data_IF_783585245950
#
_entry.id   IF_783585245950
#
_cell.length_a   1.000
_cell.length_b   1.000
_cell.length_c   1.000
_cell.angle_alpha   90.00
_cell.angle_beta   90.00
_cell.angle_gamma   90.00
#
_symmetry.space_group_name_H-M   'P 1'
#
loop_
_entity.id
_entity.type
_entity.pdbx_description
1 polymer ?
#
# COMPACT_ATOMS: atom_id res chain seq x y z
N UNK A 1 5.42 -19.56 -3.68
CA UNK A 1 4.76 -17.64 -3.26
C UNK A 1 5.35 -16.90 -4.21
N UNK A 2 6.01 -16.64 -5.07
CA UNK A 2 6.59 -15.84 -6.07
C UNK A 2 5.49 -16.00 -7.12
N UNK A 3 5.87 -17.35 -7.31
CA UNK A 3 4.91 -17.50 -8.60
C UNK A 3 3.45 -16.78 -8.45
N UNK A 4 2.74 -17.18 -7.18
CA UNK A 4 1.56 -16.35 -6.85
C UNK A 4 1.39 -15.03 -6.58
N UNK A 5 2.01 -14.33 -6.53
CA UNK A 5 2.09 -13.04 -6.31
C UNK A 5 2.36 -12.61 -7.89
N UNK A 6 3.00 -13.16 -8.75
CA UNK A 6 3.35 -12.49 -9.99
C UNK A 6 1.95 -12.86 -11.09
N UNK A 7 1.11 -13.90 -10.45
CA UNK A 7 0.14 -14.63 -11.49
C UNK A 7 -0.85 -13.45 -10.59
N UNK A 8 -1.07 -12.97 -9.87
CA UNK A 8 -1.76 -12.22 -8.65
C UNK A 8 -1.89 -11.03 -9.86
N UNK A 9 -0.37 -10.19 -9.65
CA UNK A 9 -0.38 -8.76 -10.16
C UNK A 9 -0.47 -8.95 -11.44
N UNK A 10 0.05 -9.80 -12.52
CA UNK A 10 -0.71 -9.92 -13.97
C UNK A 10 -1.94 -9.82 -14.19
N UNK A 11 -3.03 -10.95 -13.19
CA UNK A 11 -4.12 -11.13 -13.94
C UNK A 11 -5.07 -9.63 -13.62
N UNK A 12 -4.73 -9.40 -12.02
CA UNK A 12 -5.31 -7.84 -11.70
C UNK A 12 -4.69 -6.76 -12.69
N UNK A 13 -4.25 -6.66 -13.29
CA UNK A 13 -3.34 -5.46 -14.13
C UNK A 13 -4.39 -5.68 -15.45
N UNK A 14 -4.87 -7.29 -15.76
CA UNK A 14 -5.51 -7.41 -17.18
C UNK A 14 -6.80 -7.48 -17.26
N UNK A 15 -7.41 -7.46 -16.02
CA UNK A 15 -8.79 -7.66 -15.63
C UNK A 15 -9.08 -6.48 -15.45
N UNK A 16 -8.08 -5.29 -14.97
CA UNK A 16 -8.46 -3.88 -14.81
C UNK A 16 -8.85 -3.38 -16.06
N UNK A 17 -7.60 -3.43 -16.77
CA UNK A 17 -7.69 -3.16 -18.48
C UNK A 17 -8.55 -3.56 -18.95
N UNK A 18 -9.24 -4.66 -19.04
CA UNK A 18 -10.09 -5.70 -20.13
C UNK A 18 -11.62 -4.37 -19.71
N UNK A 19 -11.62 -4.37 -18.32
CA UNK A 19 -12.53 -3.80 -17.56
C UNK A 19 -12.92 -1.91 -17.98
N UNK A 20 -11.99 -1.56 -18.33
CA UNK A 20 -11.59 0.14 -18.75
C UNK A 20 -11.96 0.15 -20.49
N UNK A 21 -11.86 -1.21 -20.69
CA UNK A 21 -11.83 -1.27 -22.06
C UNK A 21 -13.04 -1.05 -22.50
N UNK A 22 -13.88 -2.05 -22.11
CA UNK A 22 -15.24 -2.48 -21.70
C UNK A 22 -15.95 -1.28 -21.92
N UNK A 23 -15.77 -0.15 -20.84
CA UNK A 23 -16.37 0.90 -20.24
C UNK A 23 -16.51 2.02 -20.97
N UNK A 24 -15.05 2.34 -21.47
CA UNK A 24 -14.83 3.49 -22.86
C UNK A 24 -15.79 2.68 -24.49
N UNK A 25 -16.26 2.03 -24.41
CA UNK A 25 -16.88 1.24 -25.73
C UNK A 25 -18.53 1.22 -25.50
N UNK A 26 -18.76 1.11 -24.06
CA UNK A 26 -20.31 1.31 -24.02
C UNK A 26 -20.56 3.01 -23.69
N UNK A 27 -19.68 4.01 -23.87
CA UNK A 27 -20.30 5.33 -23.58
C UNK A 27 -20.16 6.38 -24.83
N UNK A 28 -19.57 5.93 -25.88
CA UNK A 28 -19.56 6.18 -27.58
C UNK A 28 -19.95 5.38 -28.69
N UNK A 29 -21.24 5.88 -29.06
CA UNK A 29 -21.74 6.11 -30.35
C UNK A 29 -21.36 7.40 -30.95
N UNK A 30 -20.12 7.38 -31.39
CA UNK A 30 -20.19 8.52 -32.24
C UNK A 30 -19.44 7.98 -34.27
N UNK A 31 -19.41 8.02 -35.09
CA UNK A 31 -18.88 7.04 -36.45
C UNK A 31 -17.70 7.53 -36.63
N UNK A 32 -16.66 6.65 -36.84
CA UNK A 32 -15.20 6.78 -37.09
C UNK A 32 -15.36 8.08 -38.18
N UNK A 33 -14.64 9.72 -37.98
CA UNK A 33 -14.39 10.24 -38.98
C UNK A 33 -13.07 9.80 -39.46
N UNK A 34 -13.40 9.35 -40.65
CA UNK A 34 -12.22 9.38 -41.79
C UNK A 34 -11.24 10.60 -41.87
N UNK A 35 -10.09 9.74 -42.51
CA UNK A 35 -8.66 10.58 -42.97
C UNK A 35 -9.59 11.71 -43.39
N UNK A 36 -8.30 13.12 -43.53
CA UNK A 36 -8.50 14.00 -44.13
C UNK A 36 -6.84 14.45 -43.79
N UNK A 37 -6.38 15.13 -44.75
CA UNK A 37 -5.34 15.79 -44.60
C UNK A 37 -5.50 17.58 -45.57
N UNK A 38 -4.98 18.44 -45.41
CA UNK A 38 -5.05 19.57 -45.82
C UNK A 38 -4.72 20.86 -44.73
N UNK A 39 -3.85 21.79 -44.62
CA UNK A 39 -2.91 22.71 -45.67
C UNK A 39 -3.68 24.03 -45.36
N UNK A 40 -3.28 24.89 -44.78
CA UNK A 40 -3.37 26.63 -44.87
C UNK A 40 -4.12 27.78 -44.82
N UNK A 41 -4.07 28.73 -44.51
CA UNK A 41 -4.82 29.86 -44.63
C UNK A 41 -5.74 30.41 -44.40
N UNK A 42 -4.98 31.75 -43.85
CA UNK A 42 -5.76 33.35 -42.84
C UNK A 42 -7.29 33.74 -43.89
N UNK A 43 -7.83 34.43 -42.99
CA UNK A 43 -8.53 35.48 -43.17
C UNK A 43 -9.39 36.20 -42.24
N UNK A 44 -9.85 37.39 -42.24
CA UNK A 44 -10.63 38.12 -41.27
C UNK A 44 -11.67 39.08 -41.57
N UNK A 45 -11.92 39.55 -40.27
CA UNK A 45 -13.28 40.40 -40.63
C UNK A 45 -14.75 40.19 -40.49
N UNK A 46 -15.86 40.72 -39.78
CA UNK A 46 -16.48 41.98 -39.37
C UNK A 46 -17.53 42.28 -38.96
N UNK A 47 -18.05 43.07 -37.78
CA UNK A 47 -19.19 43.71 -37.77
C UNK A 47 -20.94 43.84 -37.15
N UNK A 48 -21.89 44.26 -36.39
CA UNK A 48 -22.90 44.80 -36.05
C UNK A 48 -23.32 44.17 -34.92
N UNK A 49 -24.05 44.79 -34.06
CA UNK A 49 -24.73 45.66 -33.21
C UNK A 49 -25.97 46.11 -33.44
N UNK A 50 -27.13 45.86 -32.81
CA UNK A 50 -27.73 46.68 -31.45
C UNK A 50 -29.00 45.97 -30.54
N UNK A 51 -28.94 46.16 -29.01
CA UNK A 51 -29.78 46.86 -28.08
C UNK A 51 -31.38 46.17 -28.24
N UNK A 52 -31.74 46.09 -26.89
CA UNK A 52 -32.89 46.42 -26.84
C UNK A 52 -33.02 45.99 -25.35
N UNK A 53 -33.71 46.97 -24.20
CA UNK A 53 -33.08 47.15 -22.87
C UNK A 53 -34.52 46.70 -21.67
N UNK A 54 -34.23 46.66 -20.48
CA UNK A 54 -35.13 46.88 -19.26
C UNK A 54 -35.03 46.17 -18.00
N UNK A 55 -34.27 46.71 -17.13
CA UNK A 55 -34.36 47.16 -15.67
C UNK A 55 -34.64 45.76 -14.53
N UNK A 56 -34.06 45.49 -13.45
CA UNK A 56 -32.68 45.93 -12.61
C UNK A 56 -32.51 44.92 -11.78
N UNK A 57 -31.03 45.40 -11.34
CA UNK A 57 -30.07 45.10 -9.64
C UNK A 57 -29.95 43.46 -9.33
N UNK A 58 -28.45 43.71 -9.77
CA UNK A 58 -27.95 43.56 -8.79
C UNK A 58 -26.32 43.74 -9.22
N UNK A 59 -25.54 43.83 -8.13
CA UNK A 59 -23.91 44.49 -7.82
C UNK A 59 -23.22 43.34 -9.13
N UNK A 60 -22.19 43.91 -9.82
CA UNK A 60 -21.28 43.07 -9.85
C UNK A 60 -20.21 42.49 -9.66
N UNK A 61 -19.94 41.06 -9.18
CA UNK A 61 -18.82 40.12 -8.46
C UNK A 61 -17.81 40.81 -9.62
N UNK A 62 -16.55 41.18 -9.23
CA UNK A 62 -15.30 41.40 -9.34
C UNK A 62 -14.45 40.15 -10.45
N UNK A 63 -14.22 40.18 -11.66
CA UNK A 63 -14.26 39.37 -12.30
C UNK A 63 -12.75 38.60 -12.37
N UNK A 64 -13.04 37.25 -12.06
CA UNK A 64 -12.04 36.32 -11.72
C UNK A 64 -10.91 36.50 -12.90
N UNK A 65 -9.71 37.41 -12.86
CA UNK A 65 -8.72 37.02 -13.68
C UNK A 65 -8.13 35.72 -13.70
N UNK A 66 -7.94 35.60 -15.10
CA UNK A 66 -7.42 34.25 -15.40
C UNK A 66 -6.74 34.00 -14.75
N UNK A 67 -6.19 32.84 -13.90
CA UNK A 67 -4.95 32.15 -12.79
C UNK A 67 -3.64 31.99 -13.94
N UNK A 68 -2.99 32.61 -13.57
CA UNK A 68 -1.23 31.72 -14.60
C UNK A 68 -1.03 30.92 -13.82
N UNK A 69 -0.83 30.24 -14.70
CA UNK A 69 -0.16 28.33 -14.49
C UNK A 69 0.76 28.55 -13.00
N UNK A 70 0.66 27.80 -12.36
CA UNK A 70 1.44 27.75 -11.44
C UNK A 70 2.66 27.19 -11.71
N UNK A 71 3.68 28.09 -11.32
CA UNK A 71 5.02 27.89 -11.78
C UNK A 71 5.85 26.53 -11.12
N UNK A 72 6.47 25.79 -12.18
CA UNK A 72 6.95 24.51 -11.75
C UNK A 72 7.61 24.79 -10.53
N UNK A 73 7.09 23.89 -9.58
CA UNK A 73 7.54 23.66 -8.28
C UNK A 73 9.04 22.90 -8.06
N UNK A 74 9.97 23.58 -7.34
CA UNK A 74 11.41 23.59 -7.37
C UNK A 74 11.52 22.27 -7.09
N UNK A 75 12.93 21.66 -7.47
CA UNK A 75 12.89 20.16 -7.12
C UNK A 75 13.01 19.66 -5.25
N UNK A 76 11.99 18.93 -5.49
CA UNK A 76 11.38 18.43 -4.16
C UNK A 76 12.54 17.49 -3.34
N UNK A 77 13.45 16.80 -4.35
CA UNK A 77 14.50 16.03 -3.61
C UNK A 77 15.38 16.44 -2.50
N UNK A 78 15.31 17.76 -2.82
CA UNK A 78 16.70 18.10 -1.03
C UNK A 78 15.93 18.49 0.11
N UNK A 79 14.73 18.82 -0.18
CA UNK A 79 13.99 19.02 1.41
C UNK A 79 13.34 17.93 1.99
N UNK A 80 13.37 16.89 1.48
CA UNK A 80 12.83 15.46 1.80
C UNK A 80 14.12 14.92 2.35
N UNK A 81 15.23 15.00 1.65
CA UNK A 81 16.49 14.15 2.23
C UNK A 81 17.05 15.02 3.67
N UNK A 82 16.70 16.31 3.80
CA UNK A 82 17.40 17.06 4.67
C UNK A 82 16.33 16.49 5.95
N UNK A 83 14.89 16.66 6.08
CA UNK A 83 14.11 16.66 6.65
C UNK A 83 14.49 15.08 7.63
N UNK A 84 14.49 14.06 6.73
CA UNK A 84 15.09 12.66 6.95
C UNK A 84 16.14 12.18 7.46
N UNK A 85 17.53 13.61 7.17
CA UNK A 85 18.71 13.42 7.87
C UNK A 85 18.40 14.23 9.50
N UNK A 86 17.54 14.97 9.57
CA UNK A 86 17.16 16.45 10.79
C UNK A 86 16.31 15.11 11.70
N UNK A 87 15.23 14.25 11.41
CA UNK A 87 14.84 13.24 11.84
C UNK A 87 15.71 12.57 12.62
N UNK A 88 16.60 11.31 11.97
CA UNK A 88 17.71 10.80 12.05
C UNK A 88 18.63 11.19 12.92
N UNK A 89 19.25 12.32 13.29
CA UNK A 89 20.23 13.12 14.09
C UNK A 89 18.80 12.86 15.52
N UNK A 90 17.90 13.45 15.42
CA UNK A 90 17.18 13.60 16.77
C UNK A 90 16.31 12.72 17.45
N UNK A 91 16.30 11.47 16.80
CA UNK A 91 16.27 9.91 17.11
C UNK A 91 17.44 9.63 17.57
N UNK A 92 18.54 9.20 17.29
CA UNK A 92 19.71 9.28 17.55
C UNK A 92 20.20 9.62 19.27
N UNK A 93 19.87 10.50 19.11
CA UNK A 93 20.05 11.68 20.55
C UNK A 93 19.11 10.80 21.48
N UNK A 94 17.61 10.78 21.11
CA UNK A 94 16.59 10.49 21.68
C UNK A 94 16.82 8.77 22.24
N UNK A 95 17.56 8.04 21.49
CA UNK A 95 17.51 6.81 21.36
C UNK A 95 18.91 6.61 22.33
N UNK A 96 20.11 6.86 22.75
CA UNK A 96 21.02 7.43 23.37
C UNK A 96 20.65 7.78 24.93
N UNK A 97 19.60 8.79 25.09
CA UNK A 97 18.93 8.99 26.51
C UNK A 97 19.04 8.01 26.64
N UNK A 98 17.55 7.77 25.85
CA UNK A 98 16.64 6.20 26.67
C UNK A 98 17.85 5.18 26.82
N UNK A 99 18.61 4.92 26.22
CA UNK A 99 19.96 3.79 26.91
C UNK A 99 20.42 4.23 28.04
N UNK A 100 20.39 5.72 28.60
CA UNK A 100 21.33 6.15 29.69
C UNK A 100 20.23 6.09 30.87
N UNK A 101 18.82 6.21 30.55
CA UNK A 101 17.71 6.12 31.45
C UNK A 101 17.29 4.52 31.69
N UNK A 102 18.21 3.21 31.51
CA UNK A 102 17.85 1.77 31.40
C UNK A 102 17.27 1.65 32.83
N UNK A 103 18.12 2.43 33.51
CA UNK A 103 17.87 1.55 35.03
C UNK A 103 17.01 2.28 35.89
N UNK A 104 15.79 3.33 35.09
CA UNK A 104 14.95 4.02 36.14
C UNK A 104 13.07 3.43 35.07
N UNK A 105 13.70 3.82 33.97
CA UNK A 105 12.57 3.62 32.74
C UNK A 105 12.47 2.71 32.24
N UNK A 106 13.42 0.96 32.23
CA UNK A 106 13.26 0.38 32.06
C UNK A 106 13.77 0.19 30.56
N UNK A 107 13.42 -1.38 30.06
CA UNK A 107 13.91 -1.80 28.61
C UNK A 107 12.67 -0.96 27.49
N UNK A 108 11.61 -0.70 27.86
CA UNK A 108 10.81 -0.57 26.62
C UNK A 108 10.55 0.67 25.66
N UNK A 109 11.34 1.64 26.73
CA UNK A 109 11.56 3.10 26.08
C UNK A 109 12.60 2.93 25.45
N UNK A 110 13.96 1.92 25.45
CA UNK A 110 15.26 2.06 24.55
C UNK A 110 14.71 0.94 23.47
N UNK A 111 13.56 -0.15 23.46
CA UNK A 111 13.85 -1.22 22.86
C UNK A 111 12.72 -0.20 21.93
N UNK A 112 11.88 0.58 22.12
CA UNK A 112 11.13 1.27 21.09
C UNK A 112 11.58 2.04 20.29
N UNK A 113 12.59 3.25 21.16
CA UNK A 113 12.97 4.34 20.08
C UNK A 113 14.18 3.58 19.20
N UNK A 114 14.78 2.20 19.54
CA UNK A 114 15.80 1.80 18.72
C UNK A 114 14.61 0.77 17.28
N UNK A 115 13.87 0.36 17.35
CA UNK A 115 13.02 0.13 16.34
C UNK A 115 12.72 1.10 15.32
N UNK A 116 12.50 2.56 16.19
CA UNK A 116 12.54 3.88 15.22
C UNK A 116 13.52 4.21 14.32
N UNK A 117 14.50 3.96 15.14
CA UNK A 117 16.27 4.30 14.70
C UNK A 117 16.79 3.73 13.96
N UNK A 118 16.20 2.46 13.89
CA UNK A 118 16.64 1.20 12.69
C UNK A 118 15.82 1.26 11.85
N UNK A 119 14.45 1.72 11.80
CA UNK A 119 14.33 1.85 10.14
C UNK A 119 14.23 3.07 9.47
N UNK A 120 14.58 4.26 10.22
CA UNK A 120 15.20 5.43 9.66
C UNK A 120 16.28 5.42 9.11
N UNK A 121 17.45 4.14 9.78
CA UNK A 121 18.72 3.70 9.15
C UNK A 121 18.47 2.78 8.00
N UNK A 122 17.63 1.95 8.29
CA UNK A 122 17.31 1.37 6.73
C UNK A 122 16.96 1.98 5.65
N UNK A 123 16.31 3.05 5.79
CA UNK A 123 15.71 4.04 4.63
C UNK A 123 16.77 4.77 4.48
N UNK A 124 18.00 4.93 5.00
CA UNK A 124 19.25 5.79 4.54
C UNK A 124 20.00 4.79 3.95
N UNK A 125 19.90 3.31 4.04
CA UNK A 125 20.82 2.99 2.86
C UNK A 125 21.22 3.28 1.60
N UNK A 126 22.22 2.93 0.65
CA UNK A 126 22.43 3.49 -0.48
C UNK A 126 21.81 2.52 -1.26
N UNK A 127 21.63 2.91 -2.32
CA UNK A 127 20.54 2.25 -3.30
C UNK A 127 20.84 1.47 -3.70
N UNK A 128 22.12 0.99 -3.68
CA UNK A 128 22.81 -0.18 -4.20
C UNK A 128 22.67 -1.35 -3.26
N UNK A 129 22.53 -1.12 -1.83
CA UNK A 129 22.38 -2.06 -0.73
C UNK A 129 20.74 -2.47 -0.63
N UNK A 130 19.78 -0.98 -0.72
CA UNK A 130 18.23 -1.32 -0.45
C UNK A 130 17.65 -1.66 -1.35
N UNK A 131 18.16 -2.19 -2.72
CA UNK A 131 17.64 -3.66 -3.72
C UNK A 131 17.32 -4.57 -3.00
N UNK A 132 18.39 -4.94 -2.51
CA UNK A 132 19.05 -6.41 -1.96
C UNK A 132 18.52 -6.52 -0.57
N UNK A 133 18.85 -5.52 0.42
CA UNK A 133 18.27 -5.33 1.92
C UNK A 133 17.46 -4.52 1.80
N UNK A 134 15.66 -4.55 1.81
CA UNK A 134 14.94 -3.66 1.70
C UNK A 134 14.79 -2.88 3.63
N UNK A 135 14.61 -1.92 3.02
CA UNK A 135 14.26 -1.19 4.58
C UNK A 135 14.10 -1.59 5.84
N UNK A 136 12.72 -2.22 5.61
CA UNK A 136 12.06 -3.18 6.44
C UNK A 136 12.58 -4.34 7.21
N UNK A 137 12.60 -5.22 6.02
CA UNK A 137 14.02 -6.48 6.55
C UNK A 137 14.61 -6.28 7.73
N UNK A 138 15.79 -5.02 6.97
CA UNK A 138 17.29 -4.65 7.68
C UNK A 138 17.01 -3.61 8.89
N UNK A 139 15.51 -3.30 9.24
CA UNK A 139 15.02 -2.50 10.57
C UNK A 139 14.28 -3.88 11.42
N UNK A 140 14.15 -4.63 11.13
CA UNK A 140 13.42 -5.74 11.45
C UNK A 140 14.76 -6.51 12.44
N UNK A 141 15.86 -7.37 11.71
CA UNK A 141 17.10 -8.12 11.73
C UNK A 141 17.68 -7.15 12.76
N UNK A 142 17.74 -5.76 12.57
CA UNK A 142 18.40 -4.80 13.94
C UNK A 142 17.43 -4.59 14.72
N UNK A 143 16.78 -4.29 14.91
CA UNK A 143 15.86 -4.59 15.90
C UNK A 143 15.67 -5.85 16.87
N UNK A 144 15.82 -6.77 16.38
CA UNK A 144 15.60 -8.27 16.76
C UNK A 144 17.12 -8.53 17.47
N UNK A 145 17.98 -7.88 16.19
CA UNK A 145 19.57 -7.85 17.15
C UNK A 145 19.70 -7.34 18.68
N UNK A 146 19.06 -5.90 18.60
CA UNK A 146 19.32 -4.74 19.62
C UNK A 146 18.07 -5.96 20.77
N UNK A 147 16.99 -5.99 20.77
CA UNK A 147 16.25 -6.40 21.39
C UNK A 147 17.02 -8.01 22.49
N UNK A 148 17.76 -8.66 21.65
CA UNK A 148 18.97 -9.73 22.03
C UNK A 148 19.69 -9.35 22.71
N UNK A 149 20.44 -8.53 22.35
CA UNK A 149 21.39 -7.56 23.04
C UNK A 149 21.15 -7.66 24.36
N UNK A 150 20.04 -6.80 24.54
CA UNK A 150 19.48 -6.33 25.57
C UNK A 150 19.05 -7.60 26.49
N UNK A 151 18.92 -8.55 26.18
CA UNK A 151 18.43 -9.43 26.46
C UNK A 151 19.54 -10.47 27.14
N UNK A 152 20.59 -10.48 26.37
CA UNK A 152 21.63 -11.39 27.20
C UNK A 152 22.42 -10.73 28.13
N UNK A 153 22.51 -9.30 28.36
CA UNK A 153 23.05 -8.21 29.45
C UNK A 153 22.15 -8.59 30.53
N UNK A 154 20.31 -8.97 30.87
CA UNK A 154 19.86 -9.76 31.65
C UNK A 154 20.07 -11.16 31.96
N UNK A 155 21.37 -12.35 31.14
CA UNK A 155 20.81 -13.42 31.28
C UNK A 155 19.42 -14.09 30.58
N UNK A 156 18.38 -13.69 30.05
CA UNK A 156 17.49 -13.85 29.40
C UNK A 156 17.83 -14.74 28.21
N UNK A 157 17.01 -15.45 27.67
CA UNK A 157 16.70 -16.47 26.61
C UNK A 157 16.30 -15.30 25.32
N UNK A 158 16.44 -15.62 24.21
CA UNK A 158 15.95 -15.06 22.99
C UNK A 158 14.50 -14.82 23.14
N UNK A 159 13.49 -15.98 23.59
CA UNK A 159 12.16 -16.19 23.39
C UNK A 159 11.26 -15.22 24.64
N UNK A 160 12.19 -15.29 25.61
CA UNK A 160 12.09 -14.57 26.96
C UNK A 160 11.85 -12.71 26.43
N UNK A 161 13.31 -12.20 25.78
CA UNK A 161 13.35 -11.29 25.13
C UNK A 161 12.07 -10.50 24.52
N UNK A 162 11.59 -11.51 23.10
CA UNK A 162 11.00 -11.60 22.45
C UNK A 162 9.17 -11.55 23.07
N UNK A 163 9.41 -11.86 24.24
CA UNK A 163 8.08 -11.80 25.03
C UNK A 163 8.09 -10.64 25.80
N UNK A 164 8.89 -10.33 26.66
CA UNK A 164 9.61 -8.86 26.99
C UNK A 164 8.80 -7.67 25.81
N UNK A 165 9.54 -8.21 25.02
CA UNK A 165 9.08 -7.00 23.62
C UNK A 165 7.70 -7.17 23.20
N UNK A 166 6.51 -8.16 23.30
CA UNK A 166 5.03 -8.14 22.80
C UNK A 166 4.72 -9.15 24.49
N UNK A 167 4.69 -7.94 25.13
CA UNK A 167 3.80 -8.19 26.94
C UNK A 167 2.68 -8.61 26.84
N UNK A 168 1.96 -7.73 26.06
CA UNK A 168 0.35 -8.08 26.21
C UNK A 168 -0.29 -7.57 27.32
N UNK A 169 0.31 -6.88 28.12
CA UNK A 169 -0.30 -6.65 29.41
C UNK A 169 -0.99 -5.48 29.67
N UNK A 170 -1.78 -4.99 28.09
CA UNK A 170 -2.61 -3.53 28.53
C UNK A 170 -1.45 -2.66 28.54
N UNK A 171 -2.00 -1.42 28.81
CA UNK A 171 -1.60 -0.18 28.60
C UNK A 171 -0.66 0.69 29.56
N UNK A 172 -0.64 -0.32 30.91
CA UNK A 172 -0.15 0.07 32.08
C UNK A 172 1.16 -0.88 32.63
N UNK A 173 1.83 -1.58 31.42
CA UNK A 173 2.56 -2.20 31.12
C UNK A 173 3.32 -2.62 29.31
N UNK A 174 2.66 -1.95 28.26
CA UNK A 174 2.63 -2.39 27.43
C UNK A 174 4.22 -2.23 26.78
N UNK A 175 4.50 -3.93 26.19
CA UNK A 175 5.91 -3.79 25.64
C UNK A 175 6.02 -2.83 24.27
N UNK A 176 7.14 -2.22 24.20
CA UNK A 176 7.31 -1.55 22.72
C UNK A 176 6.49 -2.46 21.46
N UNK A 177 6.54 -3.35 20.93
CA UNK A 177 6.04 -4.17 20.21
C UNK A 177 4.47 -3.93 20.55
N UNK A 178 3.59 -4.25 21.74
CA UNK A 178 2.26 -3.58 21.72
C UNK A 178 2.12 -2.66 21.32
N UNK A 179 3.33 -1.32 21.51
CA UNK A 179 3.25 0.19 20.69
C UNK A 179 2.82 0.21 19.68
N UNK A 180 3.50 -0.34 19.01
CA UNK A 180 3.17 -0.51 17.80
C UNK A 180 2.75 -1.52 16.79
N UNK A 181 1.88 -2.13 17.33
CA UNK A 181 0.76 -2.87 17.70
C UNK A 181 -0.59 -2.00 17.83
N UNK A 182 -0.52 -1.54 18.61
CA UNK A 182 -2.03 -0.46 18.70
C UNK A 182 -1.86 0.66 17.98
N UNK A 183 -0.68 0.83 17.02
CA UNK A 183 -0.46 1.86 16.31
C UNK A 183 -1.30 1.37 14.71
N UNK A 184 -1.80 0.15 14.65
CA UNK A 184 -1.89 -0.77 13.53
C UNK A 184 -3.57 0.07 13.07
N UNK A 185 -4.20 -0.33 14.66
CA UNK A 185 -5.60 0.24 14.50
C UNK A 185 -5.68 1.76 14.21
N UNK A 186 -4.68 2.92 14.68
CA UNK A 186 -4.75 4.27 13.95
C UNK A 186 -4.37 4.36 12.77
N UNK A 187 -3.35 3.20 12.20
CA UNK A 187 -3.27 3.39 10.93
C UNK A 187 -4.17 3.42 9.41
N UNK A 188 -4.89 2.06 10.57
CA UNK A 188 -6.38 1.51 9.81
C UNK A 188 -7.34 2.21 9.46
N UNK A 189 -7.64 3.52 10.64
CA UNK A 189 -8.64 4.36 10.82
C UNK A 189 -7.99 5.51 9.81
N UNK A 190 -7.10 5.58 9.43
CA UNK A 190 -6.41 6.76 8.78
C UNK A 190 -6.41 6.27 7.06
N UNK A 191 -6.42 5.32 7.27
CA UNK A 191 -7.01 4.32 5.47
C UNK A 191 -8.50 4.74 5.20
N UNK A 192 -8.96 4.70 5.91
CA UNK A 192 -10.46 4.62 5.86
C UNK A 192 -10.41 6.60 5.96
N UNK A 193 -9.86 7.51 6.54
CA UNK A 193 -9.88 8.64 5.78
C UNK A 193 -9.32 8.83 4.23
N UNK A 194 -7.99 8.45 4.08
CA UNK A 194 -7.58 8.22 2.48
C UNK A 194 -8.48 7.59 1.53
N UNK A 195 -9.12 6.92 1.95
CA UNK A 195 -10.49 6.50 0.47
C UNK A 195 -11.68 7.00 0.73
N UNK A 196 -12.15 8.02 1.66
CA UNK A 196 -13.06 9.34 2.00
C UNK A 196 -12.93 10.41 0.94
N UNK A 197 -11.43 10.41 1.37
CA UNK A 197 -10.85 11.80 0.02
C UNK A 197 -10.45 11.36 -1.03
N UNK A 198 -10.11 10.03 -1.33
CA UNK A 198 -10.38 9.54 -2.65
C UNK A 198 -11.31 8.91 -3.59
N UNK A 199 -12.26 9.48 -2.75
CA UNK A 199 -13.55 9.15 -3.22
C UNK A 199 -14.33 9.09 -4.63
N UNK A 200 -13.84 10.42 -4.96
CA UNK A 200 -13.99 10.84 -6.58
C UNK A 200 -13.51 9.45 -7.45
N UNK A 201 -12.26 9.91 -7.32
CA UNK A 201 -11.21 8.47 -8.52
C UNK A 201 -11.97 7.42 -7.81
N UNK A 202 -12.39 7.02 -7.20
CA UNK A 202 -12.94 5.53 -6.65
C UNK A 202 -14.45 5.43 -7.81
N UNK A 203 -15.50 6.30 -7.61
CA UNK A 203 -16.51 7.11 -8.26
C UNK A 203 -15.97 6.74 -9.58
N UNK A 204 -14.62 7.44 -10.48
CA UNK A 204 -14.52 7.40 -11.61
C UNK A 204 -14.43 6.20 -12.14
N UNK A 205 -13.69 5.20 -11.74
CA UNK A 205 -12.95 3.86 -11.96
C UNK A 205 -14.04 2.94 -10.64
N UNK A 206 -14.83 2.90 -10.42
CA UNK A 206 -15.43 2.55 -9.49
C UNK A 206 -15.47 0.46 -9.87
N UNK A 207 -16.22 0.25 -11.52
CA UNK A 207 -16.06 -0.75 -12.07
C UNK A 207 -14.89 -1.42 -12.18
N UNK A 208 -13.98 -0.57 -12.24
CA UNK A 208 -12.62 -1.28 -12.91
C UNK A 208 -11.99 -1.97 -11.54
N UNK A 209 -12.17 -0.42 -10.49
CA UNK A 209 -11.46 -1.10 -9.52
C UNK A 209 -11.87 -1.97 -8.27
N UNK A 210 -13.14 -1.92 -8.15
CA UNK A 210 -13.84 -2.96 -7.30
C UNK A 210 -14.39 -4.53 -8.28
N UNK A 211 -14.21 -4.72 -9.72
CA UNK A 211 -14.27 -5.88 -10.17
C UNK A 211 -12.56 -6.51 -10.43
N UNK A 212 -11.64 -5.72 -10.41
CA UNK A 212 -10.60 -6.52 -10.50
C UNK A 212 -9.56 -6.47 -9.35
N UNK A 213 -9.81 -5.17 -7.94
CA UNK A 213 -9.60 -6.21 -7.13
C UNK A 213 -10.32 -7.41 -6.20
N UNK A 214 -11.91 -7.30 -6.48
CA UNK A 214 -12.37 -8.35 -6.13
C UNK A 214 -12.06 -9.85 -6.95
N UNK A 215 -11.73 -9.79 -7.95
CA UNK A 215 -11.11 -11.16 -8.87
C UNK A 215 -9.81 -10.81 -8.06
N UNK A 216 -9.02 -10.31 -7.94
CA UNK A 216 -7.54 -10.47 -7.26
C UNK A 216 -7.12 -11.02 -6.07
N UNK A 217 -8.47 -10.58 -5.12
CA UNK A 217 -8.69 -11.43 -3.82
C UNK A 217 -9.05 -12.88 -3.69
N UNK A 218 -10.00 -12.94 -4.84
CA UNK A 218 -10.54 -14.37 -5.33
C UNK A 218 -9.87 -15.56 -5.04
N UNK A 219 -9.08 -15.05 -6.52
CA UNK A 219 -7.66 -15.80 -7.05
C UNK A 219 -6.83 -15.71 -5.99
N UNK A 220 -6.59 -14.45 -5.20
CA UNK A 220 -5.56 -14.81 -4.05
C UNK A 220 -5.64 -15.63 -3.02
N UNK A 221 -7.09 -15.86 -2.36
CA UNK A 221 -7.31 -16.57 -1.69
C UNK A 221 -7.41 -18.07 -2.23
N UNK A 222 -8.36 -18.39 -2.98
CA UNK A 222 -8.83 -19.56 -3.45
C UNK A 222 -7.47 -20.19 -4.35
N UNK A 223 -6.99 -19.36 -5.79
CA UNK A 223 -5.92 -19.91 -6.16
C UNK A 223 -5.04 -19.92 -5.36
N UNK A 224 -4.33 -19.52 -3.89
CA UNK A 224 -3.11 -20.13 -2.92
C UNK A 224 -3.62 -21.35 -2.61
N UNK A 225 -5.01 -21.46 -2.19
CA UNK A 225 -4.97 -22.50 -1.32
C UNK A 225 -4.85 -23.73 -2.20
N UNK A 226 -5.79 -23.82 -3.36
CA UNK A 226 -5.43 -24.85 -4.46
C UNK A 226 -4.03 -25.33 -4.83
N UNK A 227 -3.04 -23.99 -5.39
CA UNK A 227 -1.56 -24.67 -5.48
C UNK A 227 -1.23 -25.04 -4.05
N UNK A 228 -1.32 -24.69 -2.74
CA UNK A 228 -0.92 -25.04 -1.88
C UNK A 228 -1.07 -26.60 -1.28
N UNK A 229 -2.47 -26.90 -1.49
CA UNK A 229 -2.99 -28.05 -1.27
C UNK A 229 -2.64 -29.02 -2.48
N UNK A 230 -2.46 -29.02 -3.96
CA UNK A 230 -1.87 -29.23 -4.63
C UNK A 230 -0.48 -29.59 -4.59
N UNK A 231 0.39 -28.98 -3.97
CA UNK A 231 1.88 -29.07 -3.74
C UNK A 231 1.82 -30.14 -2.27
N UNK A 232 0.53 -30.60 -1.51
CA UNK A 232 0.81 -31.17 -0.71
C UNK A 232 1.84 -30.35 0.40
N UNK A 233 1.40 -28.87 0.64
CA UNK A 233 1.99 -28.31 2.34
C UNK A 233 1.28 -28.55 3.52
N UNK A 234 1.68 -28.70 4.15
CA UNK A 234 1.54 -28.65 5.34
C UNK A 234 -0.38 -27.29 5.91
N UNK A 235 -1.11 -28.16 6.36
CA UNK A 235 -2.25 -27.47 6.28
C UNK A 235 -2.24 -25.67 7.00
N UNK A 236 -1.11 -25.54 8.41
CA UNK A 236 -1.09 -24.37 8.90
C UNK A 236 -0.55 -23.70 8.10
N UNK A 237 0.95 -24.11 7.32
CA UNK A 237 1.62 -23.43 6.33
C UNK A 237 0.67 -23.08 5.13
N UNK A 238 -0.37 -23.71 4.27
CA UNK A 238 -1.27 -23.07 3.39
C UNK A 238 -1.81 -22.69 3.79
N UNK A 239 -3.00 -22.44 4.90
CA UNK A 239 -3.76 -21.70 5.36
C UNK A 239 -3.08 -20.32 5.46
N UNK A 240 -1.73 -20.23 5.98
CA UNK A 240 -0.77 -19.10 6.28
C UNK A 240 -0.53 -17.79 4.81
N UNK A 241 -0.01 -19.02 3.89
CA UNK A 241 -0.30 -18.19 2.48
C UNK A 241 -1.72 -17.81 1.61
N UNK A 242 -3.03 -18.19 1.90
CA UNK A 242 -4.08 -17.71 1.54
C UNK A 242 -4.19 -15.89 1.91
N UNK A 243 -3.61 -15.28 3.36
CA UNK A 243 -3.41 -14.20 3.59
C UNK A 243 -2.10 -13.27 3.43
N UNK A 244 -1.74 -13.66 2.43
CA UNK A 244 -0.15 -13.45 1.78
C UNK A 244 -0.68 -11.88 0.75
N UNK A 245 -1.65 -11.57 0.58
CA UNK A 245 -1.84 -10.41 -0.53
C UNK A 245 -2.66 -9.49 0.11
N UNK A 246 -3.15 -9.22 1.67
CA UNK A 246 -3.53 -8.57 2.80
C UNK A 246 -2.85 -7.82 3.28
N UNK A 247 -3.03 -6.37 4.09
CA UNK A 247 -2.76 -6.00 4.70
C UNK A 247 -2.48 -6.64 5.92
N UNK A 248 -1.10 -6.59 7.02
CA UNK A 248 -0.76 -7.23 8.46
C UNK A 248 -1.73 -6.99 9.03
N UNK A 249 -2.73 -6.10 9.25
CA UNK A 249 -3.52 -6.29 10.61
C UNK A 249 -4.75 -6.73 9.55
N UNK A 250 -5.22 -6.81 8.94
CA UNK A 250 -6.43 -7.91 7.98
C UNK A 250 -6.19 -8.99 8.23
N UNK A 251 -4.52 -9.11 7.50
CA UNK A 251 -4.20 -10.82 7.22
C UNK A 251 -3.76 -11.26 8.80
N UNK A 252 -3.84 -10.67 9.62
CA UNK A 252 -3.71 -11.24 11.14
C UNK A 252 -5.29 -11.89 11.70
N UNK A 253 -6.46 -10.71 11.20
CA UNK A 253 -8.12 -10.69 11.37
C UNK A 253 -7.94 -12.34 10.70
N UNK A 254 -7.66 -12.49 9.80
CA UNK A 254 -8.25 -13.57 8.40
C UNK A 254 -7.13 -14.98 9.21
N UNK A 255 -6.15 -14.51 9.54
CA UNK A 255 -5.55 -16.08 10.02
C UNK A 255 -5.70 -16.62 11.22
N UNK A 256 -6.77 -15.07 12.01
CA UNK A 256 -7.01 -16.11 13.66
C UNK A 256 -8.48 -16.49 13.20
N UNK A 257 -9.24 -16.46 12.41
CA UNK A 257 -10.40 -16.83 12.06
C UNK A 257 -10.51 -18.57 10.99
N UNK A 258 -9.08 -18.66 10.49
CA UNK A 258 -8.84 -19.58 9.93
C UNK A 258 -8.00 -20.70 10.41
N UNK A 259 -7.35 -20.43 11.78
CA UNK A 259 -6.73 -20.92 12.62
C UNK A 259 -5.22 -21.33 11.81
N UNK A 260 -4.28 -20.25 11.14
CA UNK A 260 -3.46 -20.20 10.76
C UNK A 260 -2.02 -19.57 11.63
N UNK A 261 -0.93 -19.74 11.92
CA UNK A 261 -0.23 -19.04 12.89
C UNK A 261 0.07 -17.50 12.39
N UNK A 262 -0.26 -16.91 12.89
CA UNK A 262 -0.17 -14.89 12.97
C UNK A 262 1.26 -14.70 12.49
N UNK A 263 2.25 -15.68 13.11
CA UNK A 263 3.48 -15.10 12.48
C UNK A 263 3.99 -15.28 11.41
N UNK A 264 3.65 -16.41 11.01
CA UNK A 264 3.97 -16.97 9.62
C UNK A 264 3.30 -16.37 8.71
N UNK A 265 1.90 -15.72 9.18
CA UNK A 265 1.14 -15.14 7.89
C UNK A 265 1.81 -13.29 7.81
N UNK A 266 2.26 -13.15 8.47
CA UNK A 266 2.96 -11.32 8.60
C UNK A 266 3.88 -11.87 7.83
N UNK A 267 4.82 -12.62 7.94
CA UNK A 267 6.16 -13.20 7.28
C UNK A 267 5.91 -13.27 6.16
N UNK A 268 5.11 -14.02 5.88
CA UNK A 268 4.39 -14.19 3.74
C UNK A 268 3.77 -12.70 3.84
N UNK A 269 2.77 -12.08 4.12
CA UNK A 269 2.27 -10.51 4.00
C UNK A 269 3.70 -9.88 3.48
N UNK A 270 4.89 -9.79 4.12
CA UNK A 270 5.69 -9.03 4.15
C UNK A 270 6.62 -9.36 3.16
N UNK A 271 6.85 -10.61 2.52
CA UNK A 271 7.80 -10.44 1.51
C UNK A 271 7.01 -10.68 0.39
N UNK A 272 5.54 -10.79 -0.04
CA UNK A 272 4.61 -10.21 -0.58
C UNK A 272 4.97 -8.77 -1.10
N UNK A 273 5.00 -7.82 -0.30
CA UNK A 273 4.91 -6.32 -0.44
C UNK A 273 6.73 -6.09 -0.59
N UNK A 274 7.38 -6.89 -0.33
CA UNK A 274 8.50 -6.09 -0.96
C UNK A 274 9.27 -6.92 -2.77
N UNK A 275 8.38 -8.19 -3.05
CA UNK A 275 7.83 -8.24 -4.77
C UNK A 275 7.46 -7.49 -5.16
N UNK A 276 6.10 -6.43 -4.59
CA UNK A 276 5.67 -5.72 -5.20
C UNK A 276 6.78 -4.22 -5.13
N UNK A 277 7.46 -3.55 -3.77
CA UNK A 277 7.83 -2.68 -3.86
C UNK A 277 9.89 -2.46 -4.92
N UNK A 278 9.69 -3.88 -4.85
CA UNK A 278 11.10 -4.02 -5.62
C UNK A 278 11.31 -4.05 -6.92
N UNK A 279 10.08 -5.21 -7.40
CA UNK A 279 9.94 -5.50 -9.27
C UNK A 279 8.67 -5.31 -9.55
N UNK A 280 7.30 -4.58 -9.02
CA UNK A 280 6.24 -4.40 -9.12
C UNK A 280 6.31 -3.33 -10.52
N UNK A 281 6.90 -2.57 -10.08
CA UNK A 281 7.16 -1.11 -11.35
C UNK A 281 7.37 -1.64 -12.49
N UNK A 282 8.38 -2.45 -12.46
CA UNK A 282 9.38 -2.86 -13.62
C UNK A 282 8.49 -3.98 -14.68
N UNK A 283 7.58 -4.59 -13.58
CA UNK A 283 7.07 -6.18 -14.14
C UNK A 283 6.04 -5.99 -14.84
N UNK A 284 5.25 -4.35 -14.42
CA UNK A 284 3.96 -4.04 -14.98
C UNK A 284 4.59 -3.18 -15.93
N UNK A 285 5.61 -2.91 -15.89
CA UNK A 285 6.10 -1.95 -17.49
C UNK A 285 6.85 -2.33 -18.64
N UNK A 286 6.99 -3.57 -18.06
CA UNK A 286 7.81 -4.75 -18.93
C UNK A 286 6.59 -5.37 -19.75
N UNK A 287 5.36 -5.43 -19.07
CA UNK A 287 4.29 -6.61 -19.95
C UNK A 287 3.26 -5.69 -20.53
N UNK A 288 3.85 -4.28 -20.89
CA UNK A 288 2.93 -3.14 -21.35
C UNK A 288 1.80 -2.23 -20.83
N UNK A 289 1.87 -2.60 -19.33
CA UNK A 289 1.20 -1.67 -18.09
C UNK A 289 2.34 -0.41 -17.82
N UNK A 290 2.74 0.37 -18.89
CA UNK A 290 3.12 1.45 -18.71
C UNK A 290 2.51 2.39 -17.80
N UNK A 291 3.39 3.43 -17.43
CA UNK A 291 2.81 4.85 -16.80
C UNK A 291 1.29 5.29 -17.13
N UNK A 292 0.98 5.31 -18.13
CA UNK A 292 -0.36 6.09 -18.88
C UNK A 292 -0.96 4.88 -18.47
N UNK A 293 -1.00 3.73 -18.16
CA UNK A 293 -2.24 2.96 -17.68
C UNK A 293 -2.06 2.91 -15.67
N UNK A 294 -2.44 4.03 -15.58
CA UNK A 294 -2.38 4.05 -13.90
C UNK A 294 -3.63 3.11 -13.03
N UNK A 295 -4.61 3.41 -13.65
CA UNK A 295 -5.15 2.56 -13.12
C UNK A 295 -5.20 1.39 -12.86
N UNK A 296 -4.72 0.74 -14.34
CA UNK A 296 -4.43 -1.25 -13.82
C UNK A 296 -3.52 -0.87 -12.97
N UNK A 297 -2.59 0.00 -13.31
CA UNK A 297 -1.05 -0.21 -12.55
C UNK A 297 -1.44 -0.44 -11.22
N UNK A 298 -2.21 0.96 -11.02
CA UNK A 298 -2.11 1.30 -9.56
C UNK A 298 -3.68 -0.02 -8.66
N UNK A 299 -4.34 -0.64 -9.39
CA UNK A 299 -5.37 -1.63 -8.79
C UNK A 299 -4.14 -2.74 -8.77
N UNK A 300 -3.32 -3.56 -10.18
CA UNK A 300 -3.05 -4.54 -9.55
C UNK A 300 -1.58 -4.29 -7.99
N UNK A 301 -0.98 -3.30 -8.11
CA UNK A 301 -0.29 -3.05 -7.30
C UNK A 301 -1.02 -3.11 -5.66
N UNK A 302 -1.65 -2.21 -5.92
CA UNK A 302 -2.57 -2.23 -4.39
C UNK A 302 -2.94 -3.19 -4.13
N UNK A 303 -4.02 -3.75 -4.45
CA UNK A 303 -4.53 -5.27 -4.55
C UNK A 303 -3.41 -6.16 -4.40
N UNK A 304 -2.45 -6.86 -4.66
CA UNK A 304 -1.40 -8.03 -4.69
C UNK A 304 0.11 -7.29 -3.89
N UNK A 305 0.38 -6.23 -3.69
CA UNK A 305 1.72 -5.64 -3.03
C UNK A 305 1.54 -5.24 -1.88
N UNK A 306 0.13 -4.45 -1.36
CA UNK A 306 -0.14 -3.84 -0.04
C UNK A 306 0.29 -2.39 0.07
N UNK A 307 0.67 -1.79 1.14
CA UNK A 307 1.14 -0.68 1.69
C UNK A 307 2.27 -0.57 1.59
N UNK A 308 3.47 -1.19 1.32
CA UNK A 308 4.90 -1.38 0.71
C UNK A 308 4.86 -1.26 -0.55
N UNK A 309 4.06 -1.83 -1.59
CA UNK A 309 3.89 -1.44 -3.09
C UNK A 309 3.52 -0.46 -3.00
N UNK A 310 2.34 -0.21 -2.12
CA UNK A 310 2.00 1.47 -2.98
C UNK A 310 2.41 2.44 -2.52
N UNK A 311 3.60 2.14 -1.49
CA UNK A 311 4.83 3.49 -1.43
C UNK A 311 5.80 3.57 -2.33
N UNK A 312 6.03 2.12 -2.74
CA UNK A 312 6.77 2.58 -4.21
C UNK A 312 6.48 3.44 -5.50
N UNK A 313 5.22 3.26 -5.59
CA UNK A 313 4.71 4.38 -6.30
C UNK A 313 4.51 5.91 -5.81
N UNK A 314 4.76 6.20 -4.40
CA UNK A 314 4.19 7.58 -3.88
C UNK A 314 5.29 8.57 -4.91
N UNK A 315 6.20 8.29 -4.86
CA UNK A 315 7.44 9.02 -5.78
C UNK A 315 7.27 9.57 -7.39
N UNK A 316 7.45 8.04 -7.98
CA UNK A 316 7.80 7.87 -9.38
C UNK A 316 6.06 8.77 -9.84
N UNK A 317 5.08 7.78 -9.38
CA UNK A 317 3.59 7.99 -10.15
C UNK A 317 2.62 7.56 -9.01
N UNK A 318 2.74 9.26 -8.64
CA UNK A 318 1.16 10.01 -7.65
C UNK A 318 0.04 9.77 -8.34
N UNK A 319 -0.70 9.28 -9.36
CA UNK A 319 -1.34 9.28 -9.54
C UNK A 319 -2.17 7.73 -9.39
N UNK A 320 -1.05 6.50 -9.95
CA UNK A 320 -0.99 5.20 -9.45
C UNK A 320 -1.06 5.07 -8.06
N UNK A 321 -0.05 5.43 -7.44
CA UNK A 321 -0.40 5.47 -5.64
C UNK A 321 -1.45 5.86 -5.29
N UNK A 322 -2.06 7.12 -5.82
CA UNK A 322 -3.56 7.10 -5.25
C UNK A 322 -4.39 6.19 -5.26
N UNK A 323 -4.49 5.28 -6.91
CA UNK A 323 -5.16 4.56 -7.02
C UNK A 323 -5.05 2.99 -6.26
N UNK A 324 -4.00 3.09 -6.18
CA UNK A 324 -3.22 1.84 -5.15
C UNK A 324 -3.59 2.00 -4.07
N UNK A 325 -4.01 3.13 -3.42
CA UNK A 325 -4.18 3.19 -1.95
C UNK A 325 -5.87 3.10 -1.67
N UNK A 326 -6.39 2.74 -2.51
CA UNK A 326 -7.75 3.19 -2.82
C UNK A 326 -8.03 1.17 -3.11
N UNK A 327 -7.15 0.66 -3.98
CA UNK A 327 -7.30 -0.76 -4.44
C UNK A 327 -6.99 -1.96 -3.44
N UNK A 328 -5.87 -0.99 -2.53
CA UNK A 328 -5.23 -1.94 -1.52
C UNK A 328 -6.28 -2.05 -0.11
N UNK A 329 -7.04 -0.90 0.05
CA UNK A 329 -8.69 -0.88 0.92
C UNK A 329 -9.43 -1.42 0.36
N UNK A 330 -9.99 -1.39 -0.66
CA UNK A 330 -10.81 -2.54 -1.22
C UNK A 330 -10.39 -3.89 -1.46
N UNK A 331 -9.42 -3.94 -1.70
CA UNK A 331 -8.78 -5.53 -1.45
C UNK A 331 -8.96 -6.08 -0.44
N UNK A 332 -8.46 -5.39 0.87
CA UNK A 332 -8.90 -5.47 2.38
C UNK A 332 -10.20 -5.84 2.86
N UNK A 333 -11.41 -4.71 2.36
CA UNK A 333 -12.59 -5.01 2.86
C UNK A 333 -13.14 -6.26 1.97
N UNK A 334 -12.67 -6.86 1.07
CA UNK A 334 -13.44 -8.33 0.47
C UNK A 334 -12.69 -9.34 0.69
N UNK A 335 -11.61 -9.18 0.89
CA UNK A 335 -10.69 -9.94 1.75
C UNK A 335 -11.66 -10.70 3.19
N UNK A 336 -11.12 -9.45 3.85
CA UNK A 336 -12.02 -9.55 5.21
C UNK A 336 -13.81 -10.37 5.62
N UNK A 337 -13.91 -9.69 3.94
CA UNK A 337 -15.81 -9.96 4.20
C UNK A 337 -15.58 -11.61 4.08
N UNK A 338 -14.81 -12.05 3.14
CA UNK A 338 -15.06 -13.20 2.95
C UNK A 338 -14.49 -14.14 3.56
N UNK A 339 -12.96 -14.22 4.33
CA UNK A 339 -12.57 -14.73 5.38
C UNK A 339 -13.66 -14.55 6.52
N UNK A 340 -14.49 -13.80 6.56
CA UNK A 340 -15.25 -14.07 7.82
C UNK A 340 -16.89 -14.75 7.45
N UNK A 341 -16.68 -15.67 6.10
CA UNK A 341 -18.09 -16.57 5.20
C UNK A 341 -17.81 -17.65 5.89
N UNK A 342 -18.16 -18.61 6.69
CA UNK A 342 -18.36 -19.43 7.03
C UNK A 342 -18.14 -20.68 5.81
N UNK A 343 -18.85 -20.49 5.04
CA UNK A 343 -19.00 -21.34 3.87
C UNK A 343 -17.42 -21.09 2.85
N UNK A 344 -17.09 -19.90 2.71
CA UNK A 344 -15.59 -19.92 2.59
C UNK A 344 -14.49 -20.29 3.23
N UNK A 345 -14.65 -20.53 4.47
CA UNK A 345 -13.54 -20.70 5.06
C UNK A 345 -13.35 -22.59 5.68
N UNK A 346 -14.76 -23.09 5.05
CA UNK A 346 -14.87 -24.32 5.00
C UNK A 346 -14.36 -24.92 3.76
N UNK A 347 -14.75 -24.16 2.87
CA UNK A 347 -13.76 -24.44 1.30
C UNK A 347 -12.59 -24.40 1.72
N UNK A 348 -12.06 -23.15 1.97
CA UNK A 348 -10.47 -23.31 2.14
C UNK A 348 -9.83 -24.30 2.68
N UNK A 349 -10.80 -24.37 3.86
CA UNK A 349 -9.90 -25.55 4.44
C UNK A 349 -9.77 -26.93 4.03
N UNK A 350 -10.94 -27.05 3.20
CA UNK A 350 -10.72 -28.51 2.64
C UNK A 350 -9.89 -28.63 1.58
N UNK A 351 -9.90 -27.23 1.12
CA UNK A 351 -9.61 -27.04 -0.75
C UNK A 351 -7.71 -27.31 0.37
N UNK A 352 -6.99 -27.41 1.28
CA UNK A 352 -6.06 -27.52 1.87
C UNK A 352 -5.87 -28.80 2.19
N UNK A 353 -6.79 -28.89 3.05
CA UNK A 353 -6.77 -30.79 3.96
C UNK A 353 -6.62 -31.40 3.09
N UNK A 354 -5.50 -32.08 3.78
CA UNK A 354 -4.85 -33.59 3.23
C UNK A 354 -4.69 -35.11 3.71
#
# INVERSE_FOLDING_TARGET
HFLGWLVGVVSTAAVAQAIQSGTTTAGGGAPPATTASASAGHHNQHHHQQQRAGCPMSKPSPACTPATPPAPAPPASNKAADTQQRLRRAWSVLTAISYVLLPVAGRQPATFCSTILTLLWGKALPPKISQVLHPLITAGALTSGVTTSLGALDAMSQKDSLQEYFRNTGFTGMGSGDAFFSLLSCSCTALGLRMFYARNTLQENLPTLLGSTAFSSMLSLFGTAAAAGALGMDDKLALMLTQRSVSTPLGLAGARDLGASPALTVASILITGLYGASLGKSLLSTLGFGVEKAVSRGAAMGANSHAIGTASLMQDEPKAAAISSVALALAGVIHSVVCSLPAAQATLKTMVAK
#
